data_IF_694516874339
#
_entry.id   IF_694516874339
#
_cell.length_a   1.000
_cell.length_b   1.000
_cell.length_c   1.000
_cell.angle_alpha   90.00
_cell.angle_beta   90.00
_cell.angle_gamma   90.00
#
_symmetry.space_group_name_H-M   'P 1'
#
loop_
_entity.id
_entity.type
_entity.pdbx_description
1 polymer ?
#
# COMPACT_ATOMS: atom_id res chain seq x y z
N UNK A 1 -13.76 27.34 21.83
CA UNK A 1 -12.81 26.37 22.34
C UNK A 1 -12.97 24.66 22.23
N UNK A 2 -12.44 24.04 21.34
CA UNK A 2 -12.83 22.20 21.68
C UNK A 2 -12.62 21.80 22.93
N UNK A 3 -13.46 20.64 23.61
CA UNK A 3 -12.99 19.54 24.24
C UNK A 3 -12.09 19.05 24.14
N UNK A 4 -11.90 18.45 23.48
CA UNK A 4 -11.02 17.61 22.50
C UNK A 4 -10.32 18.47 21.65
N UNK A 5 -8.74 17.86 20.99
CA UNK A 5 -8.35 18.34 19.32
C UNK A 5 -8.36 19.79 20.03
N UNK A 6 -7.55 20.21 20.94
CA UNK A 6 -7.43 21.82 20.84
C UNK A 6 -6.50 22.27 19.85
N UNK A 7 -6.91 23.26 19.39
CA UNK A 7 -5.85 24.30 18.46
C UNK A 7 -5.85 25.40 18.94
N UNK A 8 -4.10 25.76 18.68
CA UNK A 8 -3.92 27.13 19.28
C UNK A 8 -4.53 27.84 17.98
N UNK A 9 -4.82 29.17 18.50
CA UNK A 9 -5.53 30.09 18.21
C UNK A 9 -5.01 31.62 18.38
N UNK A 10 -4.96 32.84 17.72
CA UNK A 10 -4.99 33.99 18.47
C UNK A 10 -6.30 34.06 19.17
N UNK A 11 -6.50 35.07 20.26
CA UNK A 11 -8.06 35.05 20.91
C UNK A 11 -8.58 36.14 20.08
N UNK A 12 -8.00 37.51 18.98
CA UNK A 12 -8.04 38.37 18.04
C UNK A 12 -8.54 37.19 16.30
N UNK A 13 -8.81 36.66 16.65
CA UNK A 13 -9.04 35.50 14.92
C UNK A 13 -8.35 35.80 14.25
N UNK A 14 -6.64 36.45 14.04
CA UNK A 14 -6.39 36.69 13.48
C UNK A 14 -4.70 35.18 13.09
N UNK A 15 -4.84 35.45 11.70
CA UNK A 15 -3.86 33.82 11.48
C UNK A 15 -2.47 33.94 12.34
N UNK A 16 -2.06 32.88 12.95
CA UNK A 16 -0.73 32.51 13.33
C UNK A 16 -0.45 31.96 12.49
N UNK A 17 1.05 32.91 12.74
CA UNK A 17 2.61 32.63 11.92
C UNK A 17 3.02 31.27 12.36
N UNK A 18 3.11 29.69 11.45
CA UNK A 18 3.25 28.59 11.99
C UNK A 18 4.39 28.44 11.00
N UNK A 19 5.74 28.11 12.05
CA UNK A 19 6.86 27.86 11.49
C UNK A 19 7.46 26.17 11.43
N UNK A 20 7.68 25.14 9.98
CA UNK A 20 7.94 24.48 10.07
C UNK A 20 9.44 24.34 11.06
N UNK A 21 9.31 23.67 12.23
CA UNK A 21 10.82 23.26 12.88
C UNK A 21 10.61 21.84 12.87
N UNK A 22 10.79 20.78 12.07
CA UNK A 22 10.55 19.23 12.14
C UNK A 22 12.44 19.22 12.13
N UNK A 23 13.00 20.25 11.35
CA UNK A 23 14.88 19.22 11.26
C UNK A 23 15.27 19.78 12.41
N UNK A 24 14.71 20.68 13.42
CA UNK A 24 15.66 21.52 14.12
C UNK A 24 15.03 20.92 15.89
N UNK A 25 13.70 20.80 15.73
CA UNK A 25 12.53 20.27 17.19
C UNK A 25 12.15 18.84 16.85
N UNK A 26 12.29 17.73 17.50
CA UNK A 26 11.75 16.49 17.82
C UNK A 26 11.06 16.73 19.17
N UNK A 27 10.17 15.92 18.79
CA UNK A 27 9.24 15.77 20.52
C UNK A 27 8.87 14.21 20.44
N UNK A 28 9.31 14.06 21.52
CA UNK A 28 9.45 12.63 22.07
C UNK A 28 7.73 12.62 22.69
N UNK A 29 6.66 11.93 22.39
CA UNK A 29 5.18 12.09 22.99
C UNK A 29 5.39 10.12 23.54
N UNK A 30 4.75 10.38 24.70
CA UNK A 30 5.24 9.28 25.34
C UNK A 30 3.94 8.87 25.68
N UNK A 31 2.83 10.19 25.32
CA UNK A 31 1.23 9.52 25.70
C UNK A 31 0.57 7.98 25.37
N UNK A 32 1.40 7.31 23.95
CA UNK A 32 0.78 6.55 23.55
C UNK A 32 1.41 5.29 23.36
N UNK A 33 2.17 4.87 25.06
CA UNK A 33 2.76 3.98 24.92
C UNK A 33 2.42 3.70 27.10
N UNK A 34 1.92 2.02 27.00
CA UNK A 34 1.86 1.40 28.42
C UNK A 34 0.91 1.77 28.62
N UNK A 35 0.92 1.77 30.58
CA UNK A 35 -0.06 1.82 31.01
C UNK A 35 -0.97 2.94 30.87
N UNK A 36 -0.02 4.10 30.90
CA UNK A 36 -1.33 4.97 30.65
C UNK A 36 -1.86 5.11 29.10
N UNK A 37 -1.85 4.37 28.28
CA UNK A 37 -2.50 4.41 27.01
C UNK A 37 -3.29 3.66 27.30
N UNK A 38 -3.24 1.99 28.00
CA UNK A 38 -4.64 1.42 28.08
C UNK A 38 -5.32 2.05 28.98
N UNK A 39 -4.75 2.23 30.02
CA UNK A 39 -5.85 3.37 30.80
C UNK A 39 -6.91 4.00 30.28
N UNK A 40 -6.12 5.19 29.78
CA UNK A 40 -6.99 6.26 28.37
C UNK A 40 -7.83 4.83 27.68
N UNK A 41 -7.78 4.10 26.84
CA UNK A 41 -8.58 3.29 26.63
C UNK A 41 -9.48 2.54 27.16
N UNK A 42 -9.61 2.17 28.36
CA UNK A 42 -10.65 2.25 28.82
C UNK A 42 -11.39 2.39 29.82
N UNK A 43 -11.16 3.80 29.85
CA UNK A 43 -11.90 4.71 30.51
C UNK A 43 -12.60 5.45 29.75
N UNK A 44 -12.41 5.61 28.25
CA UNK A 44 -13.96 5.89 27.30
C UNK A 44 -13.56 7.78 27.13
N UNK A 45 -12.56 8.18 27.86
CA UNK A 45 -12.46 9.76 28.17
C UNK A 45 -12.38 10.19 26.79
N UNK A 46 -12.37 9.92 25.71
CA UNK A 46 -11.97 10.70 24.17
C UNK A 46 -13.35 11.02 23.91
N UNK A 47 -13.89 9.03 23.80
CA UNK A 47 -15.33 8.81 23.27
C UNK A 47 -16.54 9.89 24.23
N UNK A 48 -16.35 10.17 25.54
CA UNK A 48 -17.01 10.37 26.24
C UNK A 48 -17.18 12.77 25.95
N UNK A 49 -15.94 12.51 25.48
CA UNK A 49 -15.41 14.32 25.37
C UNK A 49 -15.90 14.77 24.23
N UNK A 50 -16.12 13.67 22.98
CA UNK A 50 -16.75 13.89 21.56
C UNK A 50 -18.00 14.10 21.98
N UNK A 51 -18.40 12.80 22.36
CA UNK A 51 -20.26 13.07 22.67
C UNK A 51 -20.62 14.03 23.10
N UNK A 52 -20.10 14.95 24.45
CA UNK A 52 -20.45 16.01 24.85
C UNK A 52 -20.34 17.46 23.99
N UNK A 53 -19.19 17.27 23.02
CA UNK A 53 -19.17 18.67 21.90
C UNK A 53 -19.83 18.04 20.85
N UNK A 54 -20.71 17.17 20.57
CA UNK A 54 -21.45 16.69 19.97
C UNK A 54 -23.02 16.89 19.62
N UNK A 55 -23.05 16.91 21.76
CA UNK A 55 -24.49 17.41 22.27
C UNK A 55 -24.36 18.98 22.14
N UNK A 56 -23.47 19.91 22.31
CA UNK A 56 -23.41 21.26 21.93
C UNK A 56 -23.26 21.34 20.48
N UNK A 57 -22.91 20.85 19.54
CA UNK A 57 -22.39 21.03 18.16
C UNK A 57 -22.99 19.82 17.32
N UNK A 58 -24.03 19.21 17.34
CA UNK A 58 -24.66 18.31 16.01
C UNK A 58 -24.08 17.99 14.95
N UNK A 59 -24.05 19.55 14.71
CA UNK A 59 -23.31 19.71 13.03
C UNK A 59 -21.82 19.37 12.66
N UNK A 60 -20.91 19.38 14.34
CA UNK A 60 -19.45 19.32 13.86
C UNK A 60 -19.31 18.09 12.86
N UNK A 61 -19.00 18.06 11.91
CA UNK A 61 -18.40 16.55 10.78
C UNK A 61 -16.96 16.32 11.14
N UNK A 62 -16.07 17.04 12.07
CA UNK A 62 -14.72 17.13 12.42
C UNK A 62 -15.06 15.52 13.38
N UNK A 63 -15.85 16.40 14.39
CA UNK A 63 -15.97 15.60 15.87
C UNK A 63 -17.11 14.13 15.35
N UNK A 64 -17.53 14.38 14.41
CA UNK A 64 -18.11 12.78 14.15
C UNK A 64 -16.96 11.86 13.67
N UNK A 65 -16.43 12.53 12.51
CA UNK A 65 -15.16 11.87 11.87
C UNK A 65 -13.81 11.01 12.96
N UNK A 66 -13.66 12.51 14.19
CA UNK A 66 -13.36 11.47 15.37
C UNK A 66 -14.03 10.43 16.20
N UNK A 67 -15.23 10.49 16.31
CA UNK A 67 -16.21 9.45 16.90
C UNK A 67 -16.01 8.40 16.28
N UNK A 68 -16.05 8.05 14.83
CA UNK A 68 -15.70 7.27 13.93
C UNK A 68 -14.22 6.67 14.39
N UNK A 69 -13.39 7.38 14.63
CA UNK A 69 -12.09 6.64 14.82
C UNK A 69 -12.05 5.69 16.45
N UNK A 70 -12.88 6.62 17.22
CA UNK A 70 -12.82 5.80 18.65
C UNK A 70 -13.59 4.86 18.08
N UNK A 71 -14.56 4.54 17.55
CA UNK A 71 -15.09 3.46 17.67
C UNK A 71 -14.12 2.05 16.16
N UNK A 72 -13.54 2.34 15.60
CA UNK A 72 -12.70 2.10 14.63
C UNK A 72 -11.47 1.82 15.28
N UNK A 73 -11.22 1.94 16.12
CA UNK A 73 -10.07 1.69 17.21
C UNK A 73 -10.65 0.71 18.57
N UNK A 74 -12.23 1.10 18.67
CA UNK A 74 -12.60 -0.45 19.55
C UNK A 74 -12.87 -2.07 18.75
N UNK A 75 -12.98 -1.75 17.07
CA UNK A 75 -12.93 -2.99 16.15
C UNK A 75 -14.98 -2.65 16.14
N UNK A 76 -15.70 -1.72 16.45
CA UNK A 76 -17.12 -1.24 16.26
C UNK A 76 -16.85 -0.99 14.55
N UNK A 77 -17.10 -1.73 13.83
CA UNK A 77 -16.78 -1.37 12.54
C UNK A 77 -18.07 -0.81 12.05
N UNK A 78 -19.29 -1.34 12.37
CA UNK A 78 -20.48 -0.74 11.90
C UNK A 78 -20.88 0.54 12.56
N UNK A 79 -20.06 0.94 14.06
CA UNK A 79 -20.20 2.42 14.08
C UNK A 79 -19.66 3.37 13.83
N UNK A 80 -18.03 2.66 13.37
CA UNK A 80 -17.64 3.48 12.55
C UNK A 80 -17.46 4.41 11.48
N UNK A 81 -18.25 2.92 10.66
CA UNK A 81 -19.12 3.16 9.16
C UNK A 81 -20.30 4.04 9.28
N UNK A 82 -20.31 4.14 10.30
CA UNK A 82 -22.09 4.89 10.46
C UNK A 82 -21.70 6.29 10.79
N UNK A 83 -20.75 6.62 11.32
CA UNK A 83 -20.09 8.03 11.72
C UNK A 83 -19.36 8.62 10.67
N UNK A 84 -18.84 7.67 10.24
CA UNK A 84 -17.79 8.33 8.98
C UNK A 84 -18.76 8.67 7.98
N UNK A 85 -20.15 8.30 7.56
CA UNK A 85 -20.60 8.10 6.77
C UNK A 85 -21.60 9.64 7.00
N UNK A 86 -22.17 9.90 8.57
CA UNK A 86 -22.59 11.14 9.17
C UNK A 86 -22.05 12.18 8.94
N UNK A 87 -20.52 12.14 8.77
CA UNK A 87 -19.74 13.09 9.12
C UNK A 87 -19.23 13.70 7.42
N UNK A 88 -19.19 12.60 6.78
CA UNK A 88 -19.20 13.22 5.04
C UNK A 88 -20.68 13.45 4.42
N UNK A 89 -21.66 13.24 5.24
CA UNK A 89 -22.52 13.84 4.54
C UNK A 89 -23.54 15.35 5.74
N UNK A 90 -22.35 15.61 6.52
CA UNK A 90 -22.88 17.12 6.94
C UNK A 90 -21.06 17.96 6.75
N UNK A 91 -20.27 17.37 5.72
CA UNK A 91 -19.58 18.00 5.24
C UNK A 91 -20.22 19.52 4.40
N UNK A 92 -19.19 20.17 4.55
CA UNK A 92 -19.80 21.47 3.27
C UNK A 92 -19.33 21.07 1.99
N UNK A 93 -19.43 21.79 1.24
CA UNK A 93 -19.81 21.94 -0.19
C UNK A 93 -18.32 22.28 -0.54
N UNK A 94 -17.34 22.49 0.28
CA UNK A 94 -15.70 23.09 -0.18
C UNK A 94 -15.41 22.71 1.48
N UNK A 95 -13.74 22.41 0.74
CA UNK A 95 -13.07 22.00 2.12
C UNK A 95 -12.11 22.85 1.67
N UNK A 96 -10.76 23.08 2.92
CA UNK A 96 -9.70 23.32 2.67
C UNK A 96 -8.86 22.42 2.14
N UNK A 97 -7.98 22.47 1.02
CA UNK A 97 -7.04 21.35 0.34
C UNK A 97 -6.23 20.58 0.88
N UNK A 98 -6.07 21.52 2.06
CA UNK A 98 -5.02 20.82 3.37
C UNK A 98 -5.94 20.46 4.72
N UNK A 99 -7.22 20.24 4.64
CA UNK A 99 -8.37 19.29 5.65
C UNK A 99 -7.70 17.82 5.57
N UNK A 100 -6.62 17.33 6.83
CA UNK A 100 -6.43 16.31 6.69
C UNK A 100 -7.52 15.37 7.74
N UNK A 101 -8.57 15.87 8.13
CA UNK A 101 -9.36 15.40 9.11
C UNK A 101 -10.04 14.74 8.30
N UNK A 102 -10.93 15.50 7.08
CA UNK A 102 -11.36 14.72 5.94
C UNK A 102 -11.08 14.26 5.32
N UNK A 103 -9.73 14.41 5.02
CA UNK A 103 -9.31 12.70 4.65
C UNK A 103 -8.86 11.80 5.09
N UNK A 104 -8.85 11.84 6.20
CA UNK A 104 -9.04 10.77 7.29
C UNK A 104 -10.06 10.10 7.59
N UNK A 105 -11.35 10.61 7.24
CA UNK A 105 -12.85 10.13 7.39
C UNK A 105 -12.97 9.46 6.01
N UNK A 106 -12.64 9.81 4.84
CA UNK A 106 -12.94 9.31 3.71
C UNK A 106 -11.86 8.08 3.17
N UNK A 107 -10.42 7.94 4.12
CA UNK A 107 -9.88 7.31 4.27
C UNK A 107 -10.11 5.77 4.83
N UNK A 108 -10.62 6.12 6.03
CA UNK A 108 -10.96 4.99 7.15
C UNK A 108 -12.57 4.34 6.68
N UNK A 109 -13.03 5.20 5.75
CA UNK A 109 -14.07 4.62 5.21
C UNK A 109 -14.11 3.96 4.01
N UNK A 110 -13.38 4.16 3.50
CA UNK A 110 -13.05 3.47 2.09
C UNK A 110 -12.84 2.28 2.37
N UNK A 111 -11.60 1.93 3.55
CA UNK A 111 -10.92 0.90 4.44
C UNK A 111 -12.28 0.04 4.93
N UNK A 112 -12.92 0.41 5.09
CA UNK A 112 -13.94 -0.71 6.42
C UNK A 112 -14.75 -1.21 5.13
N UNK A 113 -14.95 -0.59 3.88
CA UNK A 113 -15.96 -0.55 2.67
C UNK A 113 -15.30 -1.80 1.77
N UNK A 114 -13.68 -1.80 2.13
CA UNK A 114 -12.99 -2.92 1.52
C UNK A 114 -12.86 -4.39 2.30
N UNK A 115 -12.77 -4.25 3.65
CA UNK A 115 -12.89 -4.99 4.76
C UNK A 115 -14.59 -5.76 4.57
N UNK A 116 -15.39 -4.96 4.58
CA UNK A 116 -17.12 -5.42 4.20
C UNK A 116 -17.20 -6.31 3.26
N UNK A 117 -16.36 -5.79 2.24
CA UNK A 117 -16.53 -6.51 0.98
C UNK A 117 -17.64 -5.92 0.11
N UNK A 118 -18.19 -4.52 0.39
CA UNK A 118 -18.79 -3.50 -0.18
C UNK A 118 -18.48 -3.90 -1.60
N UNK A 119 -19.82 -3.41 -2.43
CA UNK A 119 -19.97 -3.32 -3.90
C UNK A 119 -18.81 -2.13 -4.22
N UNK A 120 -18.18 -2.56 -5.45
CA UNK A 120 -17.01 -1.25 -5.96
C UNK A 120 -17.75 0.17 -6.52
N UNK A 121 -19.45 -0.26 -6.80
CA UNK A 121 -19.68 0.80 -7.67
C UNK A 121 -20.48 1.39 -5.85
N UNK A 122 -20.49 1.15 -5.28
CA UNK A 122 -20.85 2.09 -3.78
C UNK A 122 -19.10 2.71 -3.27
N UNK A 123 -18.51 1.86 -3.36
CA UNK A 123 -17.14 2.76 -3.03
C UNK A 123 -16.57 3.84 -3.80
N UNK A 124 -16.56 3.31 -5.24
CA UNK A 124 -17.00 4.86 -6.37
C UNK A 124 -17.38 6.18 -5.89
N UNK A 125 -18.61 5.89 -5.51
CA UNK A 125 -19.67 7.23 -5.10
C UNK A 125 -18.52 7.70 -3.41
N UNK A 126 -18.69 6.71 -2.88
CA UNK A 126 -17.54 7.37 -1.80
C UNK A 126 -16.67 8.76 -1.94
N UNK A 127 -15.13 7.48 -3.18
CA UNK A 127 -14.77 7.94 -3.92
C UNK A 127 -14.80 9.32 -4.29
N UNK A 128 -16.07 9.48 -5.35
CA UNK A 128 -16.01 10.60 -6.02
C UNK A 128 -16.81 11.83 -5.34
N UNK A 129 -17.07 11.67 -4.22
CA UNK A 129 -17.33 12.86 -3.57
C UNK A 129 -16.14 12.87 -2.80
N UNK A 130 -15.45 12.24 -2.11
CA UNK A 130 -14.02 12.45 -1.44
C UNK A 130 -13.06 13.26 -2.49
N UNK A 131 -13.18 12.74 -4.15
CA UNK A 131 -11.91 13.61 -5.08
C UNK A 131 -12.38 14.59 -5.37
N UNK A 132 -14.02 14.69 -5.51
CA UNK A 132 -14.43 16.05 -5.43
C UNK A 132 -14.06 17.07 -4.36
N UNK A 133 -14.01 17.11 -3.07
CA UNK A 133 -13.50 17.95 -2.35
C UNK A 133 -11.83 18.06 -1.73
N UNK A 134 -11.38 17.01 -1.74
CA UNK A 134 -9.81 16.84 -1.58
C UNK A 134 -9.02 16.10 -3.06
N UNK A 135 -8.89 17.07 -4.23
CA UNK A 135 -8.47 16.38 -5.31
C UNK A 135 -7.10 16.01 -5.37
N UNK A 136 -6.59 16.32 -4.95
CA UNK A 136 -5.03 16.15 -4.05
C UNK A 136 -4.89 15.23 -3.54
N UNK A 137 -5.53 14.65 -3.09
CA UNK A 137 -5.11 12.82 -1.99
C UNK A 137 -5.06 12.16 -2.58
N UNK A 138 -3.87 11.28 -2.91
CA UNK A 138 -3.74 10.32 -3.41
C UNK A 138 -4.01 9.16 -2.83
N UNK A 139 -4.46 8.94 -1.68
CA UNK A 139 -4.76 7.63 -0.75
C UNK A 139 -6.22 7.23 -1.20
N UNK A 140 -6.82 8.11 -1.83
CA UNK A 140 -8.83 7.53 -2.30
C UNK A 140 -8.15 7.08 -3.38
N UNK A 141 -7.16 7.24 -4.28
CA UNK A 141 -6.74 6.33 -5.61
C UNK A 141 -6.25 5.34 -5.36
N UNK A 142 -5.37 5.30 -4.74
CA UNK A 142 -4.31 4.03 -4.13
C UNK A 142 -5.73 2.77 -3.42
N UNK A 143 -6.74 3.34 -2.74
CA UNK A 143 -7.85 2.10 -2.02
C UNK A 143 -8.10 1.68 -3.16
N UNK A 144 -8.60 2.26 -3.87
CA UNK A 144 -9.67 2.15 -5.26
C UNK A 144 -9.09 1.24 -6.48
N UNK A 145 -7.85 1.90 -6.41
CA UNK A 145 -7.05 1.12 -6.94
C UNK A 145 -6.49 -0.13 -6.91
N UNK A 146 -6.17 -0.68 -5.46
CA UNK A 146 -5.40 -1.99 -4.81
C UNK A 146 -7.10 -3.08 -4.56
N UNK A 147 -8.29 -2.53 -4.18
CA UNK A 147 -9.50 -3.62 -4.18
C UNK A 147 -9.36 -3.62 -5.60
N UNK A 148 -10.02 -2.44 -7.11
CA UNK A 148 -9.62 -3.48 -7.92
C UNK A 148 -8.78 -3.93 -8.41
N UNK A 149 -7.47 -4.13 -8.46
CA UNK A 149 -6.53 -5.21 -8.54
C UNK A 149 -6.57 -6.27 -8.02
N UNK A 150 -7.18 -6.35 -6.93
CA UNK A 150 -7.38 -7.72 -5.85
C UNK A 150 -8.58 -8.49 -6.58
N UNK A 151 -9.72 -7.39 -7.03
CA UNK A 151 -10.99 -7.97 -7.63
C UNK A 151 -10.76 -8.54 -9.18
N UNK A 152 -9.55 -7.95 -9.72
CA UNK A 152 -8.72 -8.97 -11.42
C UNK A 152 -9.38 -8.01 -11.97
N UNK A 153 -10.04 -6.70 -11.80
CA UNK A 153 -10.16 -5.48 -12.80
C UNK A 153 -8.82 -4.83 -12.83
N UNK A 154 -7.91 -5.29 -13.62
CA UNK A 154 -6.89 -4.94 -13.56
C UNK A 154 -6.63 -3.53 -15.03
N UNK A 155 -7.51 -3.88 -15.56
CA UNK A 155 -7.69 -2.09 -16.87
C UNK A 155 -8.18 -1.30 -15.64
N UNK A 156 -9.11 -0.64 -15.26
CA UNK A 156 -9.61 -0.12 -14.72
C UNK A 156 -8.20 0.55 -13.14
N UNK A 157 -7.85 -0.45 -12.66
CA UNK A 157 -6.64 -0.58 -11.56
C UNK A 157 -5.74 -0.54 -11.64
N UNK A 158 -4.71 -0.43 -13.39
CA UNK A 158 -4.26 0.63 -13.71
C UNK A 158 -4.35 2.13 -13.70
N UNK A 159 -5.84 2.38 -13.90
CA UNK A 159 -5.54 4.15 -13.93
C UNK A 159 -5.52 4.73 -12.94
N UNK A 160 -6.54 4.02 -12.05
CA UNK A 160 -6.15 4.47 -9.79
C UNK A 160 -5.37 4.47 -9.91
N UNK A 161 -4.18 3.22 -9.67
CA UNK A 161 -3.09 3.18 -9.19
C UNK A 161 -1.82 4.17 -10.27
N UNK A 162 -1.93 4.26 -11.65
CA UNK A 162 -1.03 5.42 -12.04
C UNK A 162 -1.48 6.99 -11.63
N UNK A 163 -2.93 7.19 -11.46
CA UNK A 163 -3.22 8.39 -10.81
C UNK A 163 -2.83 8.64 -9.06
N UNK A 164 -2.64 7.57 -8.28
CA UNK A 164 -2.25 8.38 -7.30
C UNK A 164 -1.07 8.29 -7.11
N UNK A 165 -0.05 7.52 -8.06
CA UNK A 165 1.60 7.75 -7.71
C UNK A 165 1.98 8.78 -8.81
N UNK A 166 0.88 9.28 -9.49
CA UNK A 166 1.01 10.77 -10.06
C UNK A 166 0.83 11.89 -9.21
N UNK A 167 -0.42 11.95 -8.44
CA UNK A 167 -0.88 12.73 -7.18
C UNK A 167 0.25 12.84 -6.45
N UNK A 168 0.80 12.10 -5.61
CA UNK A 168 1.92 11.88 -4.58
C UNK A 168 3.01 12.50 -5.02
N UNK A 169 3.36 12.36 -7.14
CA UNK A 169 4.68 12.75 -7.30
C UNK A 169 4.22 14.59 -7.70
N UNK A 170 3.39 14.79 -7.73
CA UNK A 170 2.94 15.96 -8.15
C UNK A 170 2.23 17.02 -6.53
N UNK A 171 2.15 16.34 -5.77
CA UNK A 171 1.46 17.27 -4.60
C UNK A 171 2.65 16.91 -3.21
N UNK A 172 3.40 15.87 -3.16
CA UNK A 172 3.92 15.03 -2.39
C UNK A 172 3.25 15.49 -0.80
N UNK A 173 3.94 16.50 0.15
CA UNK A 173 3.17 17.22 1.55
C UNK A 173 2.30 17.96 1.11
N UNK A 174 1.48 18.06 0.25
CA UNK A 174 0.27 18.92 0.23
C UNK A 174 -0.58 18.17 0.74
N UNK A 175 -0.24 16.73 0.28
CA UNK A 175 -1.53 15.66 0.24
C UNK A 175 -1.19 15.41 1.83
N UNK A 176 -2.29 14.18 2.06
CA UNK A 176 -2.08 13.36 3.34
C UNK A 176 -1.41 11.82 3.37
N UNK A 177 -1.23 11.55 2.13
CA UNK A 177 -0.35 10.15 1.17
C UNK A 177 -0.02 9.37 2.45
N UNK A 178 -0.64 8.75 3.69
CA UNK A 178 -0.28 8.11 4.55
C UNK A 178 -0.10 6.89 4.26
N UNK A 179 -0.87 6.39 3.82
CA UNK A 179 -1.23 4.87 3.61
C UNK A 179 -0.19 4.83 1.99
N UNK A 180 -0.27 5.89 1.00
CA UNK A 180 0.16 5.42 -0.65
C UNK A 180 1.93 5.19 0.10
N UNK A 181 2.24 6.11 0.83
CA UNK A 181 3.22 5.98 1.41
C UNK A 181 4.34 5.40 1.95
N UNK A 182 3.08 4.90 2.91
CA UNK A 182 3.49 3.50 3.68
C UNK A 182 4.11 2.40 3.23
N UNK A 183 2.57 1.82 1.76
CA UNK A 183 2.34 1.03 0.90
C UNK A 183 3.66 1.30 -0.54
N UNK A 184 4.34 1.94 -0.84
CA UNK A 184 5.04 2.52 -1.93
C UNK A 184 5.26 1.04 -2.91
N UNK A 185 5.86 0.50 -2.07
CA UNK A 185 6.17 -0.81 -2.53
C UNK A 185 5.07 -1.69 -3.57
N UNK A 186 4.16 -1.77 -2.63
CA UNK A 186 3.09 -2.66 -3.13
C UNK A 186 2.07 -2.01 -4.02
N UNK A 187 2.26 -0.36 -4.02
CA UNK A 187 1.77 0.31 -5.08
C UNK A 187 2.38 -0.25 -6.28
N UNK A 188 3.37 0.08 -6.33
CA UNK A 188 4.53 -0.55 -7.23
C UNK A 188 4.40 -2.31 -8.06
N UNK A 189 4.25 -2.83 -7.15
CA UNK A 189 3.71 -4.59 -7.17
C UNK A 189 2.24 -4.58 -7.77
N UNK A 190 1.80 -3.88 -7.29
CA UNK A 190 0.06 -3.84 -7.98
C UNK A 190 -0.22 -3.58 -9.24
N UNK A 191 0.46 -2.29 -9.10
CA UNK A 191 0.61 -1.55 -10.95
C UNK A 191 1.50 -2.55 -11.44
N UNK A 192 2.61 -3.33 -11.43
CA UNK A 192 3.18 -4.18 -12.30
C UNK A 192 2.65 -5.29 -12.63
N UNK A 193 1.24 -5.71 -11.63
CA UNK A 193 1.06 -6.78 -12.09
C UNK A 193 -0.83 -6.44 -12.88
N UNK A 194 -1.15 -5.27 -12.14
CA UNK A 194 -1.73 -4.99 -13.55
C UNK A 194 -1.36 -4.44 -15.03
N UNK A 195 -0.48 -4.09 -15.25
CA UNK A 195 0.46 -3.76 -16.26
C UNK A 195 0.29 -5.31 -17.18
N UNK A 196 0.75 -6.40 -16.47
CA UNK A 196 1.08 -7.37 -16.79
C UNK A 196 -0.20 -8.06 -17.55
N UNK A 197 -1.21 -8.01 -16.58
CA UNK A 197 -2.47 -8.39 -16.87
C UNK A 197 -3.37 -7.82 -18.17
N UNK A 198 -3.11 -6.77 -18.02
CA UNK A 198 -3.44 -5.99 -19.23
C UNK A 198 -2.67 -5.83 -20.76
N UNK A 199 -1.86 -6.60 -20.43
CA UNK A 199 -0.55 -6.62 -21.65
C UNK A 199 0.48 -5.50 -22.08
N UNK A 200 0.73 -4.29 -20.75
CA UNK A 200 1.62 -3.54 -20.86
C UNK A 200 2.81 -4.24 -20.31
N UNK A 201 3.67 -5.30 -21.17
CA UNK A 201 4.46 -5.64 -20.27
C UNK A 201 5.86 -4.74 -20.43
N UNK A 202 6.30 -3.74 -21.12
CA UNK A 202 7.59 -3.50 -20.79
C UNK A 202 7.00 -1.85 -19.70
N UNK A 203 6.25 -1.88 -19.38
CA UNK A 203 5.80 -1.21 -18.52
C UNK A 203 5.89 -1.94 -16.94
N UNK A 204 5.36 -3.00 -17.10
CA UNK A 204 5.23 -3.99 -15.74
C UNK A 204 7.01 -3.90 -15.45
N UNK A 205 8.11 -4.52 -16.53
CA UNK A 205 9.18 -5.02 -16.60
C UNK A 205 9.62 -3.47 -15.73
N UNK A 206 9.43 -2.60 -16.49
CA UNK A 206 10.19 -1.62 -15.85
C UNK A 206 9.57 -1.40 -14.64
N UNK A 207 8.55 -1.17 -13.96
CA UNK A 207 8.25 -1.37 -12.64
C UNK A 207 8.89 -2.48 -11.08
N UNK A 208 8.87 -3.91 -11.93
CA UNK A 208 9.41 -4.89 -10.96
C UNK A 208 11.05 -4.58 -11.02
N UNK A 209 11.62 -3.68 -11.80
CA UNK A 209 13.04 -3.67 -11.91
C UNK A 209 13.17 -2.34 -11.24
N UNK A 210 12.26 -1.59 -11.08
CA UNK A 210 12.24 -0.51 -9.55
C UNK A 210 12.16 -0.98 -8.65
N UNK A 211 11.24 -1.54 -8.23
CA UNK A 211 10.89 -2.23 -7.02
C UNK A 211 12.17 -3.27 -6.53
N UNK A 212 12.89 -4.08 -7.59
CA UNK A 212 13.84 -4.76 -7.23
C UNK A 212 15.29 -3.78 -7.29
N UNK A 213 15.14 -2.83 -7.18
CA UNK A 213 16.40 -1.93 -7.43
C UNK A 213 16.44 -1.17 -5.51
N UNK A 214 15.38 -1.08 -5.04
CA UNK A 214 15.35 -0.70 -3.65
C UNK A 214 14.69 -1.68 -2.86
N UNK A 215 14.37 -2.98 -2.81
CA UNK A 215 13.94 -3.69 -2.48
C UNK A 215 13.86 -5.33 -3.36
N UNK A 216 15.38 -5.57 -3.31
CA UNK A 216 15.76 -6.51 -3.54
C UNK A 216 15.14 -8.07 -3.61
N UNK A 217 14.60 -8.18 -2.66
CA UNK A 217 14.06 -9.72 -1.96
C UNK A 217 12.36 -9.41 -2.48
N UNK A 218 12.07 -8.53 -3.24
CA UNK A 218 10.58 -8.97 -3.27
C UNK A 218 10.39 -9.90 -4.12
N UNK A 219 9.86 -10.84 -3.57
CA UNK A 219 9.22 -12.35 -4.57
C UNK A 219 8.23 -12.21 -5.56
N UNK A 220 7.19 -11.12 -5.05
CA UNK A 220 6.32 -10.59 -6.47
C UNK A 220 7.04 -9.93 -7.15
N UNK A 221 7.70 -8.82 -7.20
CA UNK A 221 8.14 -8.22 -8.03
C UNK A 221 9.53 -9.31 -9.22
N UNK A 222 10.15 -9.96 -8.49
CA UNK A 222 10.78 -10.70 -9.43
C UNK A 222 10.08 -12.02 -10.11
N UNK A 223 8.81 -12.05 -9.23
CA UNK A 223 8.06 -13.42 -10.01
C UNK A 223 7.05 -12.95 -11.12
N UNK A 224 6.72 -11.72 -11.14
CA UNK A 224 6.07 -10.52 -12.38
C UNK A 224 7.02 -10.42 -13.49
N UNK A 225 8.42 -10.05 -13.20
CA UNK A 225 9.30 -9.65 -14.05
C UNK A 225 9.84 -11.35 -14.82
N UNK A 226 9.85 -12.22 -14.14
CA UNK A 226 9.82 -13.95 -14.87
C UNK A 226 8.67 -14.22 -15.52
N UNK A 227 7.70 -14.05 -14.73
CA UNK A 227 6.42 -14.03 -15.58
C UNK A 227 6.47 -13.35 -17.00
N UNK A 228 6.88 -11.95 -16.85
CA UNK A 228 7.07 -11.22 -18.17
C UNK A 228 8.25 -11.73 -19.05
N UNK A 229 9.35 -12.12 -18.67
CA UNK A 229 10.29 -12.51 -19.67
C UNK A 229 10.12 -14.28 -20.15
N UNK A 230 9.32 -14.62 -19.29
CA UNK A 230 8.71 -16.39 -20.07
C UNK A 230 8.15 -16.49 -21.14
N UNK A 231 6.93 -14.86 -20.92
CA UNK A 231 5.59 -15.38 -22.24
C UNK A 231 4.94 -16.27 -21.57
N UNK A 232 3.61 -16.28 -22.57
CA UNK A 232 2.78 -17.45 -22.67
C UNK A 232 1.93 -17.90 -23.39
N UNK A 233 2.95 -17.85 -24.64
CA UNK A 233 2.64 -18.66 -26.40
C UNK A 233 1.83 -17.17 -26.92
N UNK A 234 1.32 -16.40 -26.34
CA UNK A 234 1.39 -15.27 -27.48
C UNK A 234 1.79 -14.63 -27.23
N UNK A 235 3.43 -14.15 -26.42
CA UNK A 235 3.89 -13.46 -26.52
C UNK A 235 5.40 -13.83 -26.91
N UNK A 236 6.32 -13.56 -27.27
CA UNK A 236 7.90 -14.05 -27.46
C UNK A 236 8.29 -14.28 -26.14
N UNK A 237 8.96 -15.20 -25.73
CA UNK A 237 9.34 -15.20 -24.33
C UNK A 237 10.97 -14.13 -24.73
N UNK A 238 11.46 -14.09 -23.71
CA UNK A 238 12.74 -13.60 -23.42
C UNK A 238 13.64 -15.18 -23.52
N UNK A 239 14.87 -14.80 -24.50
CA UNK A 239 15.82 -16.41 -23.90
C UNK A 239 16.67 -15.98 -22.34
N UNK A 240 16.51 -17.58 -22.56
CA UNK A 240 17.10 -17.77 -20.66
C UNK A 240 18.26 -16.81 -20.19
N UNK A 241 19.21 -16.78 -21.57
CA UNK A 241 20.59 -15.82 -21.43
C UNK A 241 19.92 -14.49 -21.21
N UNK A 242 19.50 -13.97 -22.02
CA UNK A 242 18.98 -12.63 -21.60
C UNK A 242 18.66 -12.46 -20.38
N UNK A 243 17.46 -13.47 -19.82
CA UNK A 243 17.31 -13.20 -18.48
C UNK A 243 18.10 -12.77 -17.20
N UNK A 244 18.83 -14.19 -17.56
CA UNK A 244 20.26 -14.44 -16.76
C UNK A 244 21.37 -12.97 -16.84
N UNK A 245 21.07 -12.43 -17.69
CA UNK A 245 21.96 -11.13 -17.77
C UNK A 245 21.62 -10.01 -17.31
N UNK A 246 20.03 -10.30 -17.07
CA UNK A 246 19.23 -8.88 -16.36
C UNK A 246 19.61 -9.50 -14.95
N UNK A 247 19.20 -10.75 -14.09
CA UNK A 247 19.17 -11.08 -13.33
C UNK A 247 20.53 -10.74 -12.51
N UNK A 248 21.62 -10.76 -13.49
CA UNK A 248 23.28 -10.48 -12.67
C UNK A 248 23.15 -9.34 -12.77
N UNK A 249 22.42 -8.21 -13.16
CA UNK A 249 22.61 -6.57 -12.86
C UNK A 249 21.99 -6.11 -11.35
N UNK A 250 20.77 -7.30 -11.33
CA UNK A 250 19.84 -7.15 -9.88
C UNK A 250 20.84 -7.75 -8.78
N UNK A 251 21.30 -8.71 -8.72
CA UNK A 251 21.64 -9.84 -8.04
C UNK A 251 23.27 -10.18 -8.23
N UNK A 252 24.14 -10.21 -6.82
CA UNK A 252 24.91 -10.92 -7.11
C UNK A 252 25.09 -12.41 -6.80
N UNK A 253 25.43 -12.57 -8.05
CA UNK A 253 25.01 -14.68 -8.64
C UNK A 253 26.55 -14.86 -7.54
N UNK A 254 27.62 -14.66 -6.86
CA UNK A 254 28.36 -14.97 -6.59
C UNK A 254 28.03 -15.30 -4.95
N UNK A 255 27.20 -14.70 -4.48
CA UNK A 255 26.07 -14.89 -3.06
C UNK A 255 25.23 -16.64 -3.35
N UNK A 256 25.38 -17.18 -2.80
CA UNK A 256 24.65 -18.31 -2.25
C UNK A 256 22.98 -17.90 -1.74
N UNK A 257 22.62 -16.51 -1.02
CA UNK A 257 21.53 -16.11 -0.61
C UNK A 257 21.02 -15.63 -1.65
N UNK A 258 21.36 -14.79 -2.83
CA UNK A 258 20.87 -14.24 -4.06
C UNK A 258 20.64 -15.56 -4.84
N UNK A 259 21.67 -16.77 -5.43
CA UNK A 259 21.36 -17.33 -6.25
C UNK A 259 20.11 -18.38 -5.71
N UNK A 260 19.70 -18.51 -4.38
CA UNK A 260 18.55 -19.22 -3.81
C UNK A 260 17.72 -18.41 -4.19
N UNK A 261 17.69 -17.04 -3.97
CA UNK A 261 16.52 -16.42 -4.05
C UNK A 261 15.86 -16.71 -5.53
N UNK A 262 16.70 -15.94 -6.42
CA UNK A 262 16.37 -16.25 -8.16
C UNK A 262 15.71 -17.46 -8.40
N UNK A 263 16.25 -18.38 -7.64
CA UNK A 263 16.24 -20.24 -7.66
C UNK A 263 14.58 -20.49 -7.18
N UNK A 264 14.51 -19.86 -6.21
CA UNK A 264 13.40 -20.30 -5.27
C UNK A 264 12.41 -19.39 -6.71
N UNK A 265 12.41 -18.81 -6.89
CA UNK A 265 11.38 -17.66 -7.82
C UNK A 265 10.46 -18.46 -9.66
N UNK A 266 12.26 -18.97 -10.02
CA UNK A 266 12.43 -19.63 -11.56
C UNK A 266 11.64 -21.03 -10.60
N UNK A 267 11.81 -21.97 -9.65
CA UNK A 267 10.96 -23.03 -9.50
C UNK A 267 9.34 -22.68 -9.45
N UNK A 268 9.05 -22.10 -8.54
CA UNK A 268 7.96 -21.32 -8.37
C UNK A 268 6.47 -20.54 -9.52
N UNK A 269 7.73 -20.14 -10.69
CA UNK A 269 7.07 -19.41 -12.04
C UNK A 269 7.25 -21.52 -12.90
N UNK A 270 8.09 -22.54 -12.87
CA UNK A 270 8.16 -23.18 -13.13
C UNK A 270 8.84 -23.02 -15.00
N UNK A 271 9.89 -22.27 -14.49
CA UNK A 271 11.12 -22.26 -16.15
C UNK A 271 12.06 -22.82 -16.04
N UNK A 272 12.39 -24.36 -16.52
CA UNK A 272 13.11 -25.05 -16.14
C UNK A 272 14.27 -24.38 -17.05
N UNK A 273 13.97 -24.40 -18.07
CA UNK A 273 15.69 -23.55 -18.89
C UNK A 273 16.14 -22.62 -18.36
N UNK A 274 15.28 -21.79 -17.53
CA UNK A 274 16.23 -20.16 -16.71
C UNK A 274 16.66 -21.11 -15.54
N UNK A 275 15.87 -21.94 -14.93
CA UNK A 275 16.30 -22.91 -13.61
C UNK A 275 17.63 -23.92 -13.70
N UNK A 276 17.85 -24.67 -14.99
CA UNK A 276 19.42 -24.70 -15.60
C UNK A 276 20.29 -23.93 -15.47
N UNK A 277 19.85 -22.74 -15.93
CA UNK A 277 21.33 -21.47 -16.37
C UNK A 277 21.41 -21.41 -14.31
N UNK A 278 20.74 -21.20 -13.48
CA UNK A 278 20.82 -21.21 -12.19
C UNK A 278 21.35 -22.32 -11.49
N UNK A 279 21.27 -23.30 -11.91
CA UNK A 279 21.45 -24.39 -10.92
C UNK A 279 23.01 -24.50 -11.06
N UNK A 280 23.92 -24.40 -12.30
CA UNK A 280 25.11 -24.32 -12.94
C UNK A 280 25.85 -23.52 -11.89
N UNK A 281 25.66 -22.27 -11.33
CA UNK A 281 26.21 -21.23 -10.85
C UNK A 281 26.27 -22.04 -9.15
N UNK A 282 25.82 -23.09 -8.95
CA UNK A 282 25.57 -23.72 -7.68
C UNK A 282 27.29 -24.87 -7.83
N UNK A 283 27.56 -25.67 -6.92
CA UNK A 283 28.37 -26.51 -6.58
C UNK A 283 27.41 -27.75 -6.40
N UNK A 284 28.21 -28.71 -6.89
CA UNK A 284 27.35 -30.48 -6.38
C UNK A 284 27.44 -30.63 -4.97
N UNK A 285 27.84 -29.82 -4.04
CA UNK A 285 27.75 -29.72 -2.33
C UNK A 285 26.68 -29.01 -1.98
N UNK A 286 26.66 -27.66 -2.36
CA UNK A 286 25.68 -26.61 -2.74
C UNK A 286 24.28 -26.95 -2.68
N UNK A 287 23.94 -27.82 -4.17
CA UNK A 287 22.98 -28.01 -4.51
C UNK A 287 22.35 -29.29 -3.51
N UNK A 288 23.27 -30.71 -3.06
CA UNK A 288 23.03 -31.25 -2.34
C UNK A 288 22.68 -31.12 -0.91
N UNK A 289 23.12 -30.21 -0.11
CA UNK A 289 22.31 -29.29 1.05
C UNK A 289 21.27 -28.68 0.59
N UNK A 290 20.98 -27.86 -0.47
CA UNK A 290 19.71 -27.16 -0.55
C UNK A 290 18.52 -28.41 -0.80
N UNK A 291 18.80 -29.60 -1.21
CA UNK A 291 18.12 -30.68 -1.79
C UNK A 291 17.42 -31.12 -0.17
N UNK A 292 18.50 -31.60 1.08
CA UNK A 292 18.20 -31.57 2.24
C UNK A 292 17.46 -31.36 2.89
N UNK A 293 17.66 -29.65 3.07
CA UNK A 293 17.70 -28.42 3.98
C UNK A 293 16.29 -27.58 3.51
N UNK A 294 16.03 -27.93 2.19
CA UNK A 294 14.58 -26.71 1.69
C UNK A 294 13.92 -28.21 0.89
N UNK A 295 13.44 -28.83 0.59
CA UNK A 295 13.11 -30.43 -0.24
C UNK A 295 12.19 -29.32 -1.23
N UNK A 296 11.48 -28.29 -1.33
CA UNK A 296 10.43 -27.67 -1.83
C UNK A 296 10.88 -26.36 -2.60
N UNK A 297 12.74 -26.26 -2.92
CA UNK A 297 12.63 -24.89 -3.57
C UNK A 297 13.47 -25.77 -4.48
N UNK A 298 13.95 -27.07 -4.80
CA UNK A 298 14.29 -27.29 -6.32
C UNK A 298 13.29 -28.47 -6.40
N UNK A 299 12.46 -28.50 -7.12
CA UNK A 299 12.14 -29.81 -7.96
C UNK A 299 12.61 -30.95 -8.19
N UNK A 300 12.24 -31.99 -7.96
CA UNK A 300 13.02 -33.30 -8.21
C UNK A 300 13.28 -33.04 -9.39
N UNK A 301 14.17 -32.90 -10.61
CA UNK A 301 14.28 -32.79 -11.76
C UNK A 301 14.67 -33.91 -12.47
N UNK A 302 14.14 -34.54 -13.81
CA UNK A 302 14.55 -36.18 -14.02
C UNK A 302 15.77 -36.58 -13.66
N UNK A 303 16.16 -37.50 -13.64
CA UNK A 303 17.27 -37.77 -13.24
C UNK A 303 18.22 -37.39 -14.22
N UNK A 304 19.99 -37.15 -14.43
CA UNK A 304 20.43 -37.15 -15.37
C UNK A 304 20.30 -38.16 -15.93
N UNK A 305 19.92 -38.24 -17.54
CA UNK A 305 20.30 -39.06 -18.47
C UNK A 305 21.61 -38.88 -19.05
N UNK A 306 22.34 -39.93 -18.59
CA UNK A 306 23.70 -40.66 -18.44
C UNK A 306 23.97 -39.94 -20.09
N UNK A 307 25.43 -38.95 -19.61
CA UNK A 307 26.98 -39.50 -20.06
C UNK A 307 27.91 -38.60 -20.55
#
# INVERSE_FOLDING_TARGET
>A
RRRIHEQLGRMDGTPMHIADATKELSILHSGYRGAAWEEKKVNGRNLNLILKELEDHPGDYEMMGYLGDEYYAAGDLDKAESWYRESIASMPSVLDERDQRSAATFTYLLQIMEENGNDIDEMKLIYGKAAGLLPKEADFDYLIGTYLAADRDYAEGVLYLERALDKLQRYGSNNRAMLIGSHLRETYENLALCCRKTGKDERAVSLCIAVLKSAPYSMEALYLLLEAFRGNGFRPSVAPEKAMGILEQLYCLDSMKDRLFVLKACSKLGWPELEVYIKRRFTAEELSYIRSAWPGVISAGPEEINS
#
